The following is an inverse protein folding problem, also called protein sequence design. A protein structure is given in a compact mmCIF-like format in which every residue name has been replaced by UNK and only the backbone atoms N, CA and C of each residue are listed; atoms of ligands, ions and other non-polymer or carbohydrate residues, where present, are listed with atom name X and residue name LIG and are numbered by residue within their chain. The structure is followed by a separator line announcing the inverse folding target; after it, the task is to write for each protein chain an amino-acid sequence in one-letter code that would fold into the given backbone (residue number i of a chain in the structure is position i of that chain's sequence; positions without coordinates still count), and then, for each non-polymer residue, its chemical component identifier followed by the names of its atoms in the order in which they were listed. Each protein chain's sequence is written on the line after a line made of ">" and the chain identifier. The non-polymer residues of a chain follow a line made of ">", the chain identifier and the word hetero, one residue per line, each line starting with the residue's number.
data_IF_040265633147
#
_entry.id   IF_040265633147
#
_cell.length_a   1.000
_cell.length_b   1.000
_cell.length_c   1.000
_cell.angle_alpha   90.00
_cell.angle_beta   90.00
_cell.angle_gamma   90.00
#
_symmetry.space_group_name_H-M   'P 1'
#
loop_
_entity.id
_entity.type
_entity.pdbx_description
1 polymer ?
#
# COMPACT_ATOMS: atom_id res chain seq x y z
N UNK A 1 -6.12 -17.51 -5.87
CA UNK A 1 -5.88 -17.64 -7.53
C UNK A 1 -6.44 -18.20 -8.02
N UNK A 2 -6.97 -18.78 -9.32
CA UNK A 2 -7.17 -19.66 -9.60
C UNK A 2 -6.44 -19.86 -10.59
N UNK A 3 -6.28 -21.49 -11.03
CA UNK A 3 -5.28 -22.26 -11.77
C UNK A 3 -5.42 -21.81 -13.38
N UNK A 4 -4.41 -21.34 -13.74
CA UNK A 4 -4.72 -21.30 -15.72
C UNK A 4 -5.48 -19.61 -16.24
N UNK A 5 -5.45 -18.73 -14.84
CA UNK A 5 -5.93 -17.64 -15.14
C UNK A 5 -4.70 -16.37 -14.98
N UNK A 6 -3.75 -16.77 -14.00
CA UNK A 6 -2.51 -15.92 -13.65
C UNK A 6 -1.40 -16.70 -13.10
N UNK A 7 -0.30 -16.78 -13.44
CA UNK A 7 0.96 -16.88 -13.29
C UNK A 7 1.36 -16.33 -11.71
N UNK A 8 1.39 -15.66 -11.62
CA UNK A 8 2.14 -14.99 -10.14
C UNK A 8 0.99 -13.48 -9.93
N UNK A 9 0.61 -13.29 -8.41
CA UNK A 9 0.27 -11.97 -7.62
C UNK A 9 0.91 -10.70 -7.15
N UNK A 10 1.33 -10.15 -6.98
CA UNK A 10 1.73 -9.34 -6.18
C UNK A 10 0.66 -9.20 -4.91
N UNK A 11 0.60 -8.78 -3.79
CA UNK A 11 -0.20 -8.57 -2.76
C UNK A 11 0.40 -8.23 -1.63
N UNK A 12 -0.04 -7.37 -1.02
CA UNK A 12 0.75 -6.32 0.51
C UNK A 12 0.05 -7.29 1.43
N UNK A 13 -0.77 -8.29 1.74
CA UNK A 13 -1.80 -9.29 2.37
C UNK A 13 -1.27 -10.54 1.81
N UNK A 14 -0.42 -10.74 1.54
CA UNK A 14 -0.10 -12.46 1.19
C UNK A 14 0.00 -13.76 2.93
N UNK A 15 -0.55 -14.63 2.90
CA UNK A 15 -0.65 -15.75 3.51
C UNK A 15 -0.01 -16.78 3.30
N UNK A 16 0.87 -17.47 4.19
CA UNK A 16 1.20 -19.18 3.37
C UNK A 16 0.09 -19.83 3.28
N UNK A 17 -0.05 -20.71 2.43
CA UNK A 17 -0.90 -21.80 2.04
C UNK A 17 0.03 -22.91 1.61
N UNK A 18 0.19 -24.04 1.64
CA UNK A 18 0.57 -24.78 0.61
C UNK A 18 0.57 -25.38 -0.91
N UNK A 19 -0.57 -24.79 -1.10
CA UNK A 19 -1.13 -24.41 -2.48
C UNK A 19 -0.29 -22.89 -3.18
N UNK A 20 0.24 -22.36 -2.28
CA UNK A 20 0.85 -21.29 -2.97
C UNK A 20 2.50 -21.03 -2.53
N UNK A 21 3.24 -20.81 -3.14
CA UNK A 21 4.55 -20.47 -3.17
C UNK A 21 4.53 -18.68 -2.79
N UNK A 22 4.70 -18.31 -1.85
CA UNK A 22 5.01 -16.44 -1.43
C UNK A 22 6.52 -16.50 -1.24
N UNK A 23 6.97 -15.16 -1.76
CA UNK A 23 8.22 -14.74 -2.34
C UNK A 23 8.06 -13.23 -1.78
N UNK A 24 8.82 -13.10 -0.59
CA UNK A 24 8.53 -11.19 -0.29
C UNK A 24 9.78 -11.10 -1.06
N UNK A 25 9.30 -9.25 -1.43
CA UNK A 25 9.79 -8.40 -2.64
C UNK A 25 10.35 -7.52 -1.75
N UNK A 26 9.71 -6.71 -0.95
CA UNK A 26 9.95 -5.41 -0.17
C UNK A 26 8.90 -4.90 0.87
N UNK A 27 9.76 -3.77 1.51
CA UNK A 27 8.65 -3.07 2.24
C UNK A 27 8.83 -1.92 2.06
N UNK A 28 7.48 -1.71 1.45
CA UNK A 28 6.82 -0.60 0.48
C UNK A 28 7.27 1.09 1.53
N UNK A 29 8.08 2.23 1.54
CA UNK A 29 7.95 3.13 1.75
C UNK A 29 6.34 3.86 1.86
N UNK A 30 5.52 4.15 2.70
CA UNK A 30 4.56 4.15 3.20
C UNK A 30 4.40 6.16 3.34
N UNK A 31 3.45 6.77 2.59
CA UNK A 31 3.06 7.87 3.12
C UNK A 31 1.48 8.40 2.95
N UNK A 32 1.24 9.17 4.04
CA UNK A 32 0.27 9.63 4.18
C UNK A 32 -0.70 10.41 2.75
N UNK A 33 -0.70 10.84 1.97
CA UNK A 33 -1.41 11.56 1.19
C UNK A 33 -2.34 12.15 1.41
N UNK A 34 -2.55 13.47 1.36
CA UNK A 34 -3.20 14.54 2.63
C UNK A 34 -3.61 16.00 1.67
N UNK A 35 -4.64 17.00 1.58
CA UNK A 35 -4.40 17.96 0.85
C UNK A 35 -3.16 18.95 1.97
N UNK A 36 -2.74 20.11 1.48
CA UNK A 36 -1.50 20.62 1.61
C UNK A 36 -2.29 21.49 2.57
N UNK A 37 -3.78 21.56 2.46
CA UNK A 37 -3.93 22.77 3.67
C UNK A 37 -4.50 22.04 4.82
N UNK A 38 -4.08 20.40 4.87
CA UNK A 38 -4.81 19.64 6.08
C UNK A 38 -3.19 20.19 7.14
N UNK A 39 -4.06 20.13 8.19
CA UNK A 39 -3.30 20.65 9.90
C UNK A 39 -1.99 19.74 10.09
N UNK A 40 -2.36 18.57 9.67
CA UNK A 40 -1.16 17.54 9.55
C UNK A 40 0.13 17.61 8.32
N UNK A 41 -0.27 18.44 7.44
CA UNK A 41 0.36 18.68 6.03
C UNK A 41 2.10 19.30 6.75
N UNK A 42 2.00 19.99 7.29
CA UNK A 42 3.33 20.64 7.82
C UNK A 42 4.28 19.73 8.65
N UNK A 43 3.53 18.63 9.08
CA UNK A 43 4.61 17.34 9.96
C UNK A 43 5.76 16.98 9.23
N UNK A 44 6.59 17.05 10.09
CA UNK A 44 7.91 16.16 8.90
C UNK A 44 7.80 14.78 8.58
N UNK A 45 6.73 13.93 9.44
CA UNK A 45 6.13 12.94 9.77
C UNK A 45 5.16 12.39 10.61
N UNK A 46 4.75 11.38 10.27
CA UNK A 46 3.43 11.04 11.22
C UNK A 46 3.56 9.95 11.92
N UNK A 47 2.92 9.79 13.06
CA UNK A 47 2.61 8.39 13.67
C UNK A 47 1.16 7.66 13.10
N UNK A 48 0.57 6.48 13.58
CA UNK A 48 -0.20 6.07 13.76
C UNK A 48 -1.21 6.80 14.54
N UNK A 49 -1.02 7.63 15.84
CA UNK A 49 -1.57 7.87 16.27
C UNK A 49 -1.78 9.36 16.24
N UNK A 50 -1.14 10.13 15.11
CA UNK A 50 -1.35 11.42 14.36
C UNK A 50 -2.96 11.26 13.65
N UNK A 51 -2.98 10.42 12.90
CA UNK A 51 -4.13 9.96 12.00
C UNK A 51 -5.12 8.74 12.28
N UNK A 52 -5.57 8.23 13.94
CA UNK A 52 -6.07 7.63 13.88
C UNK A 52 -7.83 7.66 14.10
N UNK A 53 -7.79 9.36 14.20
CA UNK A 53 -8.94 9.54 14.23
C UNK A 53 -9.75 10.46 13.21
N UNK A 54 -8.89 10.23 11.93
CA UNK A 54 -8.95 10.70 10.59
C UNK A 54 -9.53 9.64 9.60
N UNK A 55 -10.44 10.56 8.53
CA UNK A 55 -11.03 9.62 7.78
C UNK A 55 -10.48 9.16 6.73
N UNK A 56 -10.02 7.96 6.27
CA UNK A 56 -9.52 7.37 5.46
C UNK A 56 -9.99 6.67 4.12
N UNK A 57 -9.87 7.79 2.72
CA UNK A 57 -10.24 7.10 1.74
C UNK A 57 -9.72 6.45 1.02
N UNK A 58 -10.44 5.04 0.90
CA UNK A 58 -10.35 4.05 0.37
C UNK A 58 -10.92 3.26 -0.41
N UNK A 59 -10.62 2.89 -2.23
CA UNK A 59 -10.79 2.59 -2.90
C UNK A 59 -11.00 0.86 -2.97
N UNK A 60 -13.03 0.72 -3.13
CA UNK A 60 -13.34 -0.61 -3.53
C UNK A 60 -12.94 -1.12 -4.15
N UNK A 61 -12.30 -1.44 -5.05
CA UNK A 61 -11.26 -2.51 -5.83
C UNK A 61 -9.72 -2.53 -5.92
N UNK A 62 -9.42 -3.15 -6.66
CA UNK A 62 -7.49 -3.90 -6.86
C UNK A 62 -7.18 -3.48 -5.34
N UNK A 63 -6.00 -2.47 -5.21
CA UNK A 63 -4.89 -2.75 -3.87
C UNK A 63 -5.99 -1.77 -2.87
N UNK A 64 -7.22 -0.85 -3.00
CA UNK A 64 -8.09 -0.51 -2.17
C UNK A 64 -8.14 -1.73 -1.49
N UNK A 65 -8.91 -2.37 -1.92
CA UNK A 65 -9.71 -3.65 -0.46
C UNK A 65 -8.57 -4.19 0.48
N UNK A 66 -6.80 -3.96 -0.30
CA UNK A 66 -6.35 -4.66 0.33
C UNK A 66 -5.56 -4.02 1.95
N UNK A 67 -5.78 -2.49 1.18
CA UNK A 67 -5.26 -1.23 2.13
C UNK A 67 -6.72 -1.36 3.09
N UNK A 68 -7.98 -1.85 3.08
CA UNK A 68 -8.71 -1.44 4.02
C UNK A 68 -8.48 -2.26 5.45
N UNK A 69 -7.98 -3.78 5.17
CA UNK A 69 -7.36 -4.75 5.44
C UNK A 69 -6.25 -4.55 6.13
N UNK A 70 -5.40 -4.05 5.60
CA UNK A 70 -3.68 -3.18 6.22
C UNK A 70 -4.23 -2.38 7.31
N UNK A 71 -5.24 -0.81 6.85
CA UNK A 71 -5.01 0.00 7.73
C UNK A 71 -5.84 -1.10 9.19
N UNK A 72 -7.09 -1.92 8.76
CA UNK A 72 -7.57 -2.33 10.44
C UNK A 72 -6.69 -3.23 11.03
N UNK A 73 -5.45 -3.80 10.07
CA UNK A 73 -4.59 -4.70 11.18
C UNK A 73 -3.47 -4.26 11.66
N UNK A 74 -3.33 -2.62 11.57
CA UNK A 74 -2.18 -1.71 11.53
C UNK A 74 -2.81 -0.88 12.81
N UNK A 75 -4.24 -1.07 12.88
CA UNK A 75 -4.83 -0.43 13.68
C UNK A 75 -5.22 -1.47 15.25
N UNK A 76 -5.36 -2.39 14.60
CA UNK A 76 -5.22 -3.85 15.70
C UNK A 76 -4.48 -3.70 16.97
N UNK A 77 -3.44 -3.09 16.51
CA UNK A 77 -2.17 -3.38 17.73
C UNK A 77 -2.45 -1.47 18.83
N UNK A 78 -3.59 -0.95 18.44
CA UNK A 78 -4.24 0.00 19.35
C UNK A 78 -5.37 0.32 19.65
N UNK A 79 -5.78 0.65 20.59
CA UNK A 79 -7.62 0.77 21.13
C UNK A 79 -8.19 2.09 19.64
N UNK A 80 -8.14 2.17 18.93
CA UNK A 80 -8.67 3.37 18.11
C UNK A 80 -9.71 2.53 17.26
N UNK A 81 -10.63 3.35 16.38
CA UNK A 81 -10.94 2.76 15.27
C UNK A 81 -11.43 3.21 14.68
N UNK A 82 -9.88 3.13 12.97
CA UNK A 82 -10.41 3.43 11.71
C UNK A 82 -11.44 3.76 11.32
N UNK A 83 -12.23 5.62 11.17
CA UNK A 83 -12.82 5.86 9.83
C UNK A 83 -12.33 5.46 8.90
N UNK A 84 -13.04 4.48 7.91
CA UNK A 84 -12.27 4.33 6.45
C UNK A 84 -14.06 4.38 5.57
N UNK A 85 -14.11 5.49 4.63
CA UNK A 85 -14.62 5.98 3.55
C UNK A 85 -14.41 5.12 2.07
N UNK A 86 -15.22 3.68 1.79
CA UNK A 86 -15.07 2.80 0.93
C UNK A 86 -15.64 4.29 -0.29
N UNK A 87 -14.61 4.08 -1.25
CA UNK A 87 -15.39 4.65 -2.45
C UNK A 87 -14.96 4.00 -3.97
N UNK A 88 -16.14 3.99 -4.92
CA UNK A 88 -16.35 3.43 -6.07
C UNK A 88 -16.00 4.42 -6.81
N UNK A 89 -14.47 4.82 -6.79
CA UNK A 89 -13.93 5.63 -8.02
C UNK A 89 -12.83 5.16 -8.54
N UNK A 90 -12.15 5.58 -9.62
CA UNK A 90 -10.89 5.83 -9.97
C UNK A 90 -9.73 6.00 -9.17
N UNK A 91 -8.31 5.69 -9.28
CA UNK A 91 -7.08 5.85 -8.22
C UNK A 91 -7.00 7.31 -8.80
N UNK A 92 -7.17 8.28 -9.47
CA UNK A 92 -6.89 9.39 -9.77
C UNK A 92 -7.77 10.75 -9.12
N UNK A 93 -9.48 9.85 -9.61
CA UNK A 93 -10.81 10.77 -8.86
C UNK A 93 -10.53 10.34 -7.20
N UNK A 94 -9.76 9.36 -6.24
CA UNK A 94 -9.48 9.34 -5.06
C UNK A 94 -8.71 10.41 -4.86
N UNK A 95 -7.52 10.48 -5.61
CA UNK A 95 -6.61 11.37 -5.46
C UNK A 95 -7.29 12.95 -5.33
N UNK A 96 -7.86 13.46 -6.47
CA UNK A 96 -8.50 14.29 -6.57
C UNK A 96 -9.40 14.71 -4.86
N UNK A 97 -9.72 13.26 -4.45
CA UNK A 97 -10.74 13.94 -3.18
C UNK A 97 -9.86 14.03 -2.11
N UNK A 98 -8.68 13.56 -1.92
CA UNK A 98 -7.50 13.74 -1.15
C UNK A 98 -7.32 15.17 -1.18
N UNK A 99 -6.84 15.76 -2.57
CA UNK A 99 -6.44 17.34 -2.74
C UNK A 99 -7.73 17.95 -2.01
N UNK A 100 -8.65 17.96 -2.42
CA UNK A 100 -9.51 18.61 -2.01
C UNK A 100 -10.10 18.59 -0.72
N UNK A 101 -9.48 17.84 -0.07
CA UNK A 101 -9.72 17.62 1.24
C UNK A 101 -10.96 17.07 1.90
N UNK A 102 -11.50 15.54 1.52
CA UNK A 102 -12.19 15.14 1.84
C UNK A 102 -11.60 13.62 2.85
N UNK A 103 -10.68 13.80 2.88
CA UNK A 103 -10.12 12.66 3.86
C UNK A 103 -8.41 12.02 3.49
N UNK A 104 -8.25 11.56 4.27
CA UNK A 104 -7.09 10.81 3.72
C UNK A 104 -6.85 9.45 3.13
N UNK A 105 -5.85 9.66 2.66
CA UNK A 105 -5.32 8.00 2.05
C UNK A 105 -4.00 7.87 2.50
N UNK A 106 -3.60 6.30 2.40
CA UNK A 106 -1.90 5.88 2.55
C UNK A 106 -1.76 5.26 1.37
N UNK A 107 -0.53 5.45 0.65
CA UNK A 107 0.00 5.24 -0.86
C UNK A 107 1.33 4.97 -0.60
N UNK A 108 1.94 4.45 -1.50
CA UNK A 108 3.56 4.89 -1.71
C UNK A 108 3.42 5.56 -2.78
N UNK A 109 5.21 6.47 -2.93
CA UNK A 109 5.49 7.58 -3.13
C UNK A 109 4.46 8.09 -4.45
N UNK A 110 3.77 9.20 -5.06
CA UNK A 110 2.88 9.40 -6.12
C UNK A 110 3.94 11.07 -6.69
N UNK A 111 3.67 10.92 -7.77
CA UNK A 111 4.35 12.17 -7.74
C UNK A 111 2.89 13.22 -8.74
N UNK A 112 2.32 14.29 -7.37
CA UNK A 112 1.55 15.06 -7.56
C UNK A 112 1.68 16.10 -6.73
N UNK A 113 2.01 17.13 -7.75
CA UNK A 113 2.19 18.17 -6.48
C UNK A 113 1.37 19.23 -5.55
N UNK A 114 -0.01 19.14 -6.13
CA UNK A 114 -0.97 19.30 -5.25
C UNK A 114 -1.63 18.23 -3.98
N UNK A 115 -0.84 17.54 -3.56
CA UNK A 115 -1.28 16.68 -2.89
C UNK A 115 0.48 16.43 -1.70
N UNK A 116 -0.17 16.64 -0.19
CA UNK A 116 1.42 16.73 0.72
C UNK A 116 1.61 15.10 1.07
N UNK A 117 2.36 15.06 0.57
CA UNK A 117 2.95 13.38 1.05
C UNK A 117 3.63 13.46 2.65
N UNK A 118 2.98 13.07 3.12
CA UNK A 118 4.17 12.77 4.78
C UNK A 118 4.33 11.29 5.06
N UNK A 119 5.64 11.19 5.23
CA UNK A 119 5.94 10.00 5.70
C UNK A 119 5.50 9.27 7.02
N UNK A 120 4.79 7.70 6.43
CA UNK A 120 4.44 6.74 7.83
C UNK A 120 4.86 5.79 8.28
N UNK A 121 6.16 6.02 8.96
CA UNK A 121 6.89 4.63 9.02
C UNK A 121 5.72 3.94 10.19
N UNK A 122 5.32 2.87 9.55
CA UNK A 122 4.87 2.13 10.54
C UNK A 122 5.87 0.72 11.06
N UNK A 123 5.57 0.51 12.22
CA UNK A 123 6.25 -0.70 13.62
C UNK A 123 5.53 -1.98 12.92
N UNK A 124 4.73 -2.06 12.12
CA UNK A 124 4.21 -3.07 11.40
C UNK A 124 4.07 -2.89 9.83
N UNK A 125 5.03 -2.72 8.68
CA UNK A 125 5.27 -2.31 7.43
C UNK A 125 4.39 -3.22 6.39
N UNK A 126 3.21 -2.91 6.00
CA UNK A 126 2.79 -4.31 5.26
C UNK A 126 3.83 -4.76 4.35
N UNK A 127 4.27 -6.10 3.93
CA UNK A 127 5.50 -6.60 3.25
C UNK A 127 4.65 -7.15 1.89
N UNK A 128 5.37 -6.50 0.82
CA UNK A 128 4.92 -7.00 -0.82
C UNK A 128 5.42 -8.22 -0.88
N UNK A 129 4.49 -8.83 -1.51
CA UNK A 129 4.81 -10.36 -1.65
C UNK A 129 4.66 -11.01 -3.13
N UNK A 130 5.03 -11.44 -3.74
CA UNK A 130 4.40 -12.13 -4.92
C UNK A 130 4.35 -13.85 -4.99
N UNK A 131 3.05 -13.97 -4.79
CA UNK A 131 2.15 -15.34 -5.06
C UNK A 131 2.16 -15.98 -5.82
N UNK A 132 2.68 -16.75 -5.93
CA UNK A 132 2.04 -17.95 -7.43
C UNK A 132 2.12 -19.52 -7.42
N UNK A 133 1.47 -20.59 -7.60
CA UNK A 133 1.10 -21.73 -7.32
C UNK A 133 2.59 -22.70 -6.99
N UNK A 134 2.14 -23.41 -6.08
CA UNK A 134 3.31 -24.75 -5.55
C UNK A 134 4.07 -25.62 -6.77
N UNK A 135 2.89 -25.43 -8.05
CA UNK A 135 2.93 -26.22 -9.04
C UNK A 135 3.42 -25.16 -10.63
N UNK A 136 3.74 -24.01 -10.22
CA UNK A 136 3.85 -23.49 -11.57
C UNK A 136 5.13 -23.89 -12.34
N UNK A 137 4.50 -23.80 -14.01
CA UNK A 137 5.92 -24.35 -14.53
C UNK A 137 6.02 -23.48 -15.29
N UNK A 138 5.69 -21.96 -15.21
CA UNK A 138 5.99 -21.19 -16.43
C UNK A 138 7.39 -20.46 -16.41
N UNK A 139 7.93 -20.93 -17.74
CA UNK A 139 9.43 -20.73 -17.35
C UNK A 139 9.96 -19.47 -17.12
N UNK A 140 8.73 -17.86 -17.91
CA UNK A 140 9.27 -17.01 -17.52
C UNK A 140 9.05 -16.75 -16.11
N UNK A 141 8.66 -17.46 -15.08
CA UNK A 141 8.48 -16.73 -13.89
C UNK A 141 9.75 -16.37 -12.86
N UNK A 142 10.63 -17.51 -13.10
CA UNK A 142 11.93 -17.63 -12.61
C UNK A 142 13.13 -15.91 -13.38
N UNK A 143 12.75 -15.56 -14.19
CA UNK A 143 13.00 -14.60 -15.04
C UNK A 143 12.09 -13.49 -14.19
N UNK A 144 11.23 -13.06 -14.21
CA UNK A 144 10.44 -11.83 -13.47
C UNK A 144 10.87 -11.85 -12.06
N UNK A 145 11.04 -13.04 -11.17
CA UNK A 145 11.66 -12.83 -9.95
C UNK A 145 12.97 -12.49 -9.80
N UNK A 146 13.94 -12.89 -10.49
CA UNK A 146 14.99 -12.30 -11.13
C UNK A 146 15.18 -10.37 -10.72
N UNK A 147 14.24 -10.02 -11.69
CA UNK A 147 14.10 -8.50 -11.73
C UNK A 147 14.43 -7.74 -10.70
N UNK A 148 13.33 -8.88 -9.74
CA UNK A 148 13.27 -8.09 -8.30
C UNK A 148 14.21 -8.29 -7.43
N UNK A 149 15.26 -9.16 -7.62
CA UNK A 149 16.80 -9.40 -6.83
C UNK A 149 17.64 -8.12 -7.48
N UNK A 150 17.68 -7.69 -8.55
CA UNK A 150 18.20 -6.41 -8.71
C UNK A 150 18.37 -5.00 -7.96
N UNK A 151 19.09 -4.57 -7.15
CA UNK A 151 19.42 -3.94 -6.17
C UNK A 151 18.95 -2.24 -7.42
N UNK A 152 17.62 -2.02 -6.42
CA UNK A 152 17.49 -0.24 -7.02
C UNK A 152 18.62 0.16 -7.02
N UNK A 153 19.34 0.92 -7.95
CA UNK A 153 20.20 1.66 -8.02
C UNK A 153 19.26 3.17 -7.35
N UNK A 154 19.46 3.11 -5.61
CA UNK A 154 19.05 4.64 -5.13
C UNK A 154 20.01 5.38 -5.72
N UNK A 155 19.31 6.50 -6.19
CA UNK A 155 20.45 8.03 -6.98
C UNK A 155 20.85 8.43 -5.26
N UNK A 156 22.53 8.11 -4.80
CA UNK A 156 23.10 9.22 -4.77
C UNK A 156 23.05 10.77 -5.00
N UNK A 157 22.31 11.39 -4.72
CA UNK A 157 22.14 12.81 -4.97
C UNK A 157 23.49 13.65 -3.98
N UNK A 158 24.37 13.58 -4.21
CA UNK A 158 24.96 14.95 -3.60
C UNK A 158 24.23 16.45 -4.03
#
# INVERSE_FOLDING_TARGET
>A
MKRGLLDAAISLSASKSPQFQVRRLCEPDLFVALSPLHELAARPQLSWEDVCDEVFLVRSDGAGRELAGILRRMVGAGDGAVQLSIQQVSRETLLTMVEQGFGLTITSVIYRPDIALIPLPSARAPTAAIISSSDNDNPTLPLLLKCFDTPSRAGTTD
#
